data_IF_389038114436
#
_entry.id   IF_389038114436
#
_cell.length_a   1.000
_cell.length_b   1.000
_cell.length_c   1.000
_cell.angle_alpha   90.00
_cell.angle_beta   90.00
_cell.angle_gamma   90.00
#
_symmetry.space_group_name_H-M   'P 1'
#
loop_
_entity.id
_entity.type
_entity.pdbx_description
1 polymer ?
#
# COMPACT_ATOMS: atom_id res chain seq x y z
N UNK A 1 -14.57 9.06 42.38
CA UNK A 1 -14.45 8.98 41.31
C UNK A 1 -13.94 7.40 40.65
N UNK A 2 -14.19 6.83 40.58
CA UNK A 2 -14.04 5.55 40.44
C UNK A 2 -13.25 5.19 39.46
N UNK A 3 -11.99 4.06 39.21
CA UNK A 3 -11.13 3.27 38.17
C UNK A 3 -12.15 2.72 37.22
N UNK A 4 -13.13 2.56 37.23
CA UNK A 4 -13.34 2.41 36.14
C UNK A 4 -14.03 2.94 34.72
N UNK A 5 -13.51 4.29 34.78
CA UNK A 5 -13.43 5.44 33.52
C UNK A 5 -12.03 4.82 32.82
N UNK A 6 -10.88 4.65 33.12
CA UNK A 6 -10.14 4.02 33.05
C UNK A 6 -10.18 2.89 31.35
N UNK A 7 -10.89 1.99 32.03
CA UNK A 7 -10.89 0.89 30.88
C UNK A 7 -11.42 1.35 29.82
N UNK A 8 -12.39 2.43 29.61
CA UNK A 8 -13.09 2.68 28.23
C UNK A 8 -12.80 2.96 27.35
N UNK A 9 -11.59 3.95 27.40
CA UNK A 9 -10.38 4.55 27.23
C UNK A 9 -9.46 3.84 26.01
N UNK A 10 -9.16 2.47 26.82
CA UNK A 10 -8.22 1.28 25.82
C UNK A 10 -8.85 0.37 25.15
N UNK A 11 -10.37 0.50 25.36
CA UNK A 11 -11.32 -0.14 24.16
C UNK A 11 -11.86 0.37 23.47
N UNK A 12 -11.10 1.89 23.28
CA UNK A 12 -11.56 2.33 21.36
C UNK A 12 -10.10 2.75 20.76
N UNK A 13 -9.65 2.40 21.17
CA UNK A 13 -8.10 2.02 20.01
C UNK A 13 -7.37 0.85 20.35
N UNK A 14 -7.86 -0.26 20.11
CA UNK A 14 -7.49 -1.32 19.27
C UNK A 14 -7.81 -1.15 18.01
N UNK A 15 -6.57 0.00 17.41
CA UNK A 15 -5.95 -0.81 16.26
C UNK A 15 -5.27 -1.87 16.42
N UNK A 16 -6.23 -3.18 15.32
CA UNK A 16 -5.67 -4.99 15.47
C UNK A 16 -4.45 -4.42 14.81
N UNK A 17 -3.15 -4.86 15.69
CA UNK A 17 -2.28 -4.72 15.31
C UNK A 17 -2.07 -5.90 14.31
N UNK A 18 -1.54 -5.32 12.74
CA UNK A 18 -1.28 -6.69 12.28
C UNK A 18 -0.38 -8.19 12.55
N UNK A 19 -0.68 -9.02 12.40
CA UNK A 19 -0.25 -10.30 12.59
C UNK A 19 0.72 -10.39 11.56
N UNK A 20 2.50 -10.48 12.19
CA UNK A 20 3.41 -10.78 11.36
C UNK A 20 4.15 -12.17 11.49
N UNK A 21 4.34 -13.17 10.44
CA UNK A 21 4.59 -14.27 10.03
C UNK A 21 6.02 -14.22 9.37
N UNK A 22 6.76 -14.72 9.99
CA UNK A 22 8.31 -15.17 8.98
C UNK A 22 7.68 -16.19 8.11
N UNK A 23 8.21 -16.23 7.01
CA UNK A 23 8.48 -16.63 5.95
C UNK A 23 9.76 -17.56 5.31
N UNK A 24 10.70 -17.11 5.96
CA UNK A 24 11.56 -17.82 5.89
C UNK A 24 12.65 -17.58 4.76
N UNK A 25 12.19 -16.90 3.67
CA UNK A 25 12.77 -16.48 2.39
C UNK A 25 13.12 -15.12 1.93
N UNK A 26 13.54 -14.65 3.58
CA UNK A 26 13.39 -13.36 3.28
C UNK A 26 12.50 -11.96 3.56
N UNK A 27 11.57 -12.62 3.61
CA UNK A 27 10.20 -11.42 3.47
C UNK A 27 9.51 -12.27 4.89
N UNK A 28 8.33 -11.03 5.39
CA UNK A 28 7.46 -11.26 6.68
C UNK A 28 6.43 -11.27 5.83
N UNK A 29 4.77 -12.00 6.08
CA UNK A 29 3.50 -11.75 6.16
C UNK A 29 3.06 -10.84 7.33
N UNK A 30 2.67 -9.60 6.62
CA UNK A 30 1.53 -8.88 7.50
C UNK A 30 0.35 -9.28 7.49
N UNK A 31 -0.44 -9.80 8.15
CA UNK A 31 -2.08 -9.84 8.15
C UNK A 31 -2.80 -9.19 8.82
N UNK A 32 -4.29 -8.36 8.28
CA UNK A 32 -4.78 -7.69 8.59
C UNK A 32 -6.17 -7.88 8.68
N UNK A 33 -6.98 -7.45 9.27
CA UNK A 33 -8.46 -7.81 9.05
C UNK A 33 -9.14 -7.79 8.07
N UNK A 34 -8.23 -6.53 6.88
CA UNK A 34 -9.31 -6.35 5.51
C UNK A 34 -7.75 -6.67 4.62
N UNK A 35 -6.51 -7.00 4.67
CA UNK A 35 -6.00 -7.39 3.64
C UNK A 35 -4.94 -8.38 4.26
N UNK A 36 -4.18 -9.14 3.53
CA UNK A 36 -2.65 -9.54 3.60
C UNK A 36 -1.96 -9.44 2.47
N UNK A 37 -0.66 -9.02 3.07
CA UNK A 37 0.72 -8.39 1.98
C UNK A 37 1.94 -9.43 2.59
N UNK A 38 2.67 -9.22 1.55
CA UNK A 38 4.33 -9.75 2.02
C UNK A 38 5.49 -8.64 1.83
N UNK A 39 6.22 -8.46 2.93
CA UNK A 39 6.85 -7.50 2.57
C UNK A 39 8.42 -7.18 3.25
N UNK A 40 9.41 -7.68 2.76
CA UNK A 40 11.13 -7.46 3.19
C UNK A 40 11.03 -7.40 4.64
N UNK A 41 11.36 -8.86 5.23
CA UNK A 41 12.26 -8.71 6.49
C UNK A 41 12.68 -7.54 6.72
N UNK A 42 12.86 -7.35 8.12
CA UNK A 42 13.03 -6.21 8.94
C UNK A 42 12.91 -4.37 8.45
N UNK A 43 12.08 -4.76 7.62
CA UNK A 43 11.28 -3.29 7.70
C UNK A 43 10.59 -2.89 8.79
N UNK A 44 10.11 -1.79 9.30
CA UNK A 44 9.31 -1.32 10.01
C UNK A 44 8.00 -1.53 9.59
N UNK A 45 6.72 -2.29 10.10
CA UNK A 45 5.72 -2.26 10.08
C UNK A 45 5.08 -0.83 10.62
N UNK A 46 4.54 0.24 10.34
CA UNK A 46 3.84 1.72 10.97
C UNK A 46 2.84 0.83 11.27
N UNK A 47 1.78 2.09 12.33
CA UNK A 47 0.62 1.64 12.38
C UNK A 47 -0.43 2.05 11.10
N UNK A 48 -1.60 1.57 10.84
CA UNK A 48 -2.95 2.24 10.31
C UNK A 48 -3.33 3.38 10.64
N UNK A 49 -3.57 4.40 9.66
CA UNK A 49 -4.20 5.46 9.84
C UNK A 49 -5.39 5.42 9.60
N UNK A 50 -6.44 6.43 10.38
CA UNK A 50 -7.77 6.19 10.16
C UNK A 50 -8.08 6.27 8.89
N UNK A 51 -7.35 6.75 7.64
CA UNK A 51 -7.80 6.14 6.32
C UNK A 51 -7.57 5.19 5.64
N UNK A 52 -6.71 4.33 6.17
CA UNK A 52 -6.53 2.86 5.80
C UNK A 52 -5.49 2.59 5.35
N UNK A 53 -4.40 3.50 5.34
CA UNK A 53 -2.89 3.79 4.61
C UNK A 53 -2.47 2.91 5.69
N UNK A 54 -1.19 2.46 5.72
CA UNK A 54 -0.54 1.90 6.21
C UNK A 54 1.25 2.04 5.42
N UNK A 55 2.13 2.23 5.92
CA UNK A 55 3.36 2.27 6.23
C UNK A 55 4.61 1.40 6.03
N UNK A 56 5.40 0.53 4.66
CA UNK A 56 6.41 -0.03 5.89
C UNK A 56 7.85 0.44 5.07
N UNK A 57 8.72 0.51 6.09
CA UNK A 57 9.98 1.69 5.85
C UNK A 57 11.28 0.94 6.23
N UNK A 58 12.30 1.27 5.74
CA UNK A 58 13.31 0.90 5.96
C UNK A 58 14.66 2.01 5.40
N UNK A 59 15.83 2.20 5.43
CA UNK A 59 16.64 3.19 5.04
C UNK A 59 17.30 3.07 3.37
N UNK A 60 16.40 2.01 2.91
CA UNK A 60 16.42 1.99 1.82
C UNK A 60 14.92 2.54 0.65
N UNK A 61 14.08 2.58 1.51
CA UNK A 61 12.60 3.11 0.79
C UNK A 61 11.49 2.46 1.38
N UNK A 62 10.56 2.69 0.86
CA UNK A 62 9.16 2.93 1.35
C UNK A 62 8.34 1.77 0.86
N UNK A 63 7.14 1.09 1.23
CA UNK A 63 6.42 0.49 0.21
C UNK A 63 4.86 0.97 1.18
N UNK A 64 3.85 0.73 0.31
CA UNK A 64 2.35 1.55 1.07
C UNK A 64 1.47 0.46 0.94
N UNK A 65 0.54 0.54 1.71
CA UNK A 65 -0.82 0.09 1.83
C UNK A 65 -2.03 1.10 1.89
N UNK A 66 -2.87 1.19 1.23
CA UNK A 66 -3.84 1.62 1.26
C UNK A 66 -5.74 1.31 0.95
N UNK A 67 -6.21 0.92 2.17
CA UNK A 67 -7.51 0.28 1.44
C UNK A 67 -8.62 1.11 1.59
N UNK A 68 -9.39 1.21 0.40
CA UNK A 68 -11.13 2.15 0.06
C UNK A 68 -11.92 1.15 -0.35
N UNK A 69 -12.76 1.48 -1.14
CA UNK A 69 -14.29 2.08 -1.89
C UNK A 69 -13.87 2.14 -3.12
N UNK A 70 -14.15 1.25 -4.42
CA UNK A 70 -14.20 1.83 -5.52
C UNK A 70 -16.02 2.02 -5.96
N UNK A 71 -17.07 2.06 -4.99
CA UNK A 71 -18.57 1.84 -5.26
C UNK A 71 -18.30 3.45 -5.89
N UNK A 72 -19.66 3.26 -6.86
CA UNK A 72 -19.77 3.96 -7.75
C UNK A 72 -18.44 4.84 -8.70
N UNK A 73 -17.80 4.62 -8.65
CA UNK A 73 -15.93 4.90 -9.90
C UNK A 73 -15.72 4.01 -10.40
N UNK A 74 -15.47 4.72 -11.74
CA UNK A 74 -14.76 4.63 -12.92
C UNK A 74 -13.35 4.06 -13.08
N UNK A 75 -12.27 3.35 -13.12
CA UNK A 75 -10.71 3.55 -13.10
C UNK A 75 -10.69 4.67 -13.52
N UNK A 76 -11.24 5.73 -14.47
CA UNK A 76 -10.68 7.40 -15.00
C UNK A 76 -10.70 8.00 -13.58
N UNK A 77 -12.14 7.75 -12.95
CA UNK A 77 -12.64 8.28 -11.59
C UNK A 77 -11.43 8.21 -10.37
N UNK A 78 -10.73 6.68 -10.23
CA UNK A 78 -9.60 6.42 -9.43
C UNK A 78 -8.60 7.12 -9.33
N UNK A 79 -8.45 7.00 -10.99
CA UNK A 79 -6.69 7.65 -11.15
C UNK A 79 -6.39 8.97 -10.82
N UNK A 80 -7.58 9.91 -10.93
CA UNK A 80 -7.81 11.12 -11.66
C UNK A 80 -7.76 11.47 -9.07
N UNK A 81 -8.50 10.82 -8.68
CA UNK A 81 -8.89 11.04 -7.21
C UNK A 81 -7.43 10.59 -6.57
N UNK A 82 -5.88 9.23 -6.76
CA UNK A 82 -5.12 8.89 -6.81
C UNK A 82 -4.60 10.12 -6.78
N UNK A 83 -4.44 10.80 -7.96
CA UNK A 83 -3.45 11.98 -8.45
C UNK A 83 -3.88 13.05 -7.88
N UNK A 84 -4.50 13.23 -7.02
CA UNK A 84 -5.09 14.77 -6.10
C UNK A 84 -4.37 14.42 -5.21
N UNK A 85 -4.35 13.41 -4.57
CA UNK A 85 -3.39 13.21 -3.19
C UNK A 85 -2.03 13.41 -3.45
N UNK A 86 -1.44 12.31 -4.65
CA UNK A 86 -0.26 11.85 -4.99
C UNK A 86 0.54 13.27 -5.17
N UNK A 87 -0.17 14.34 -5.99
CA UNK A 87 0.58 15.41 -6.27
C UNK A 87 0.93 16.33 -5.24
N UNK A 88 0.13 16.37 -4.62
CA UNK A 88 0.23 17.11 -2.82
C UNK A 88 1.68 16.72 -2.47
N UNK A 89 1.86 15.74 -2.36
CA UNK A 89 3.02 15.31 -1.68
C UNK A 89 4.52 15.42 -2.68
N UNK A 90 4.25 14.65 -4.09
CA UNK A 90 5.36 14.84 -5.00
C UNK A 90 5.36 15.62 -5.96
N UNK A 91 6.34 16.31 -6.66
CA UNK A 91 6.81 16.89 -7.54
C UNK A 91 7.03 15.79 -8.91
N UNK A 92 6.11 15.16 -9.35
CA UNK A 92 6.62 14.81 -10.40
C UNK A 92 5.45 14.72 -11.42
N UNK A 93 5.66 13.97 -12.46
CA UNK A 93 4.96 13.57 -13.71
C UNK A 93 3.87 12.29 -13.51
N UNK A 94 2.44 12.20 -13.90
CA UNK A 94 1.87 11.07 -13.89
C UNK A 94 2.43 10.09 -15.20
N UNK A 95 2.44 8.99 -15.10
CA UNK A 95 2.82 8.17 -16.48
C UNK A 95 0.58 7.88 -16.69
N UNK A 96 0.30 7.93 -18.05
CA UNK A 96 -1.16 6.69 -18.35
C UNK A 96 -1.10 6.03 -17.06
N UNK A 97 -2.32 5.52 -16.87
CA UNK A 97 -2.54 4.15 -16.17
C UNK A 97 -2.81 2.70 -17.01
N UNK A 98 -2.26 1.79 -16.77
CA UNK A 98 -2.54 0.29 -17.59
C UNK A 98 -3.86 -0.29 -16.65
N UNK A 99 -4.41 -0.76 -17.50
CA UNK A 99 -5.24 -2.25 -16.74
C UNK A 99 -4.80 -3.48 -17.03
N UNK A 100 -4.30 -4.29 -15.76
CA UNK A 100 -4.36 -5.49 -16.10
C UNK A 100 -5.56 -6.64 -15.25
N UNK A 101 -4.79 -7.70 -14.53
CA UNK A 101 -5.45 -8.52 -13.31
C UNK A 101 -3.61 -9.21 -12.94
N UNK A 102 -3.61 -9.36 -11.28
CA UNK A 102 -2.89 -9.69 -10.85
C UNK A 102 -3.16 -11.74 -10.62
N UNK A 103 -2.07 -12.05 -10.32
CA UNK A 103 -2.08 -13.50 -9.91
C UNK A 103 -2.99 -14.03 -9.68
N UNK A 104 -3.80 -13.24 -8.59
CA UNK A 104 -5.09 -13.34 -7.74
C UNK A 104 -6.24 -13.71 -8.58
N UNK A 105 -6.20 -12.51 -9.40
CA UNK A 105 -7.92 -12.53 -10.19
C UNK A 105 -8.21 -11.01 -9.86
N UNK A 106 -7.65 -10.09 -9.31
CA UNK A 106 -8.05 -9.08 -9.13
C UNK A 106 -7.66 -8.16 -10.31
N UNK A 107 -8.73 -6.95 -10.77
CA UNK A 107 -8.69 -6.06 -11.96
C UNK A 107 -7.39 -5.01 -11.32
N UNK A 108 -6.96 -4.76 -11.75
CA UNK A 108 -5.66 -3.99 -11.75
C UNK A 108 -4.99 -2.83 -12.13
N UNK A 109 -5.06 -1.35 -11.95
CA UNK A 109 -4.59 -0.35 -12.22
C UNK A 109 -3.49 -0.05 -12.17
N UNK A 110 -2.13 0.44 -13.05
CA UNK A 110 -1.16 0.32 -12.40
C UNK A 110 -0.36 1.78 -13.22
N UNK A 111 0.21 2.80 -12.55
CA UNK A 111 0.68 3.72 -12.68
C UNK A 111 1.96 4.02 -12.15
N UNK A 112 2.87 4.97 -13.04
CA UNK A 112 4.33 5.38 -12.63
C UNK A 112 3.84 7.10 -12.16
N UNK A 113 4.67 7.66 -11.13
CA UNK A 113 5.14 9.11 -11.18
C UNK A 113 6.65 9.12 -11.64
N UNK A 114 6.89 10.30 -12.59
CA UNK A 114 8.08 10.25 -13.21
C UNK A 114 8.64 11.46 -12.98
N UNK A 115 9.76 11.65 -12.05
CA UNK A 115 10.75 12.61 -11.49
C UNK A 115 11.46 13.24 -12.72
N UNK A 116 12.01 14.38 -12.45
CA UNK A 116 12.64 15.46 -13.78
C UNK A 116 13.90 14.82 -14.62
N UNK A 117 14.45 14.14 -13.58
CA UNK A 117 15.72 13.33 -14.63
C UNK A 117 14.97 12.21 -15.27
N UNK A 118 14.14 11.86 -15.62
CA UNK A 118 13.02 11.30 -16.19
C UNK A 118 12.54 9.71 -15.73
N UNK A 119 13.44 9.38 -14.42
CA UNK A 119 12.88 8.08 -14.14
C UNK A 119 11.64 8.36 -12.80
N UNK A 120 11.29 7.21 -12.73
CA UNK A 120 10.60 6.69 -11.75
C UNK A 120 10.48 7.12 -10.15
N UNK A 121 10.03 7.98 -9.65
CA UNK A 121 10.09 8.27 -8.20
C UNK A 121 9.44 7.51 -7.05
N UNK A 122 8.04 7.02 -8.05
CA UNK A 122 6.99 6.49 -7.20
C UNK A 122 6.26 5.48 -8.48
N UNK A 123 5.88 3.94 -7.71
CA UNK A 123 5.19 3.38 -8.68
C UNK A 123 3.91 2.98 -7.40
N UNK A 124 2.56 2.76 -8.48
CA UNK A 124 1.54 2.40 -7.98
C UNK A 124 0.64 1.08 -8.59
N UNK A 125 0.07 0.29 -7.65
CA UNK A 125 -0.44 -0.61 -8.28
C UNK A 125 -2.04 -0.48 -7.36
N UNK A 126 -3.55 -0.50 -7.89
CA UNK A 126 -4.70 -0.47 -6.94
C UNK A 126 -5.08 -2.06 -7.82
N UNK A 127 -5.34 -2.59 -6.47
CA UNK A 127 -6.59 -3.54 -6.64
C UNK A 127 -7.84 -3.55 -6.36
N UNK A 128 -8.59 -3.75 -7.32
CA UNK A 128 -9.93 -3.91 -6.65
C UNK A 128 -11.00 -5.39 -6.94
N UNK A 129 -11.56 -6.05 -5.96
CA UNK A 129 -12.31 -6.93 -5.90
C UNK A 129 -13.42 -6.77 -6.42
N UNK A 130 -14.57 -7.55 -6.80
CA UNK A 130 -15.69 -8.05 -7.04
C UNK A 130 -16.61 -6.94 -6.32
N UNK A 131 -16.62 -6.89 -5.20
CA UNK A 131 -17.98 -6.00 -4.34
C UNK A 131 -17.51 -4.44 -4.30
N UNK A 132 -16.12 -4.39 -4.97
CA UNK A 132 -15.92 -2.62 -5.14
C UNK A 132 -15.50 -2.69 -4.19
N UNK A 133 -14.18 -3.29 -3.48
CA UNK A 133 -13.06 -2.76 -2.26
C UNK A 133 -12.16 -2.43 -3.12
N UNK A 134 -11.33 -1.80 -2.93
CA UNK A 134 -9.56 -1.63 -2.96
C UNK A 134 -8.98 -2.03 -2.15
N UNK A 135 -7.62 -2.17 -2.64
CA UNK A 135 -6.13 -2.01 -2.18
C UNK A 135 -5.02 -1.42 -2.66
N UNK A 136 -4.92 0.11 -2.40
CA UNK A 136 -3.99 0.74 -3.43
C UNK A 136 -2.38 0.17 -2.63
N UNK A 137 -1.36 -0.12 -3.44
CA UNK A 137 -0.30 -0.66 -3.56
C UNK A 137 0.77 0.60 -3.88
N UNK A 138 1.94 0.86 -3.00
CA UNK A 138 2.82 1.92 -3.86
C UNK A 138 4.42 1.56 -3.00
N UNK A 139 5.12 1.90 -3.99
CA UNK A 139 6.44 1.99 -3.82
C UNK A 139 7.06 3.25 -3.92
N UNK A 140 7.84 4.09 -2.90
CA UNK A 140 8.26 5.54 -3.10
C UNK A 140 10.34 4.79 -3.35
N UNK A 141 10.59 4.52 -4.41
CA UNK A 141 12.55 5.23 -4.75
C UNK A 141 12.91 6.48 -4.50
N UNK A 142 13.10 6.11 -3.86
CA UNK A 142 14.40 7.47 -2.71
C UNK A 142 15.80 7.26 -3.39
N UNK A 143 16.28 6.48 -3.99
CA UNK A 143 17.59 6.53 -4.31
C UNK A 143 17.84 5.38 -5.70
N UNK A 144 18.43 5.94 -6.55
CA UNK A 144 18.18 4.98 -7.78
C UNK A 144 18.89 3.66 -7.48
N UNK A 145 20.04 3.75 -7.06
CA UNK A 145 20.50 2.69 -6.18
C UNK A 145 19.77 1.64 -5.97
N UNK A 146 18.87 1.97 -5.04
CA UNK A 146 17.81 0.88 -4.31
C UNK A 146 16.72 0.43 -4.98
N UNK A 147 16.51 0.78 -6.64
CA UNK A 147 15.40 0.75 -7.12
C UNK A 147 15.34 -1.17 -8.03
N UNK A 148 16.67 -1.30 -8.16
CA UNK A 148 16.45 -3.20 -8.25
C UNK A 148 15.81 -3.82 -7.65
N UNK A 149 16.00 -3.58 -5.95
CA UNK A 149 15.52 -4.13 -4.58
C UNK A 149 14.03 -4.17 -4.49
N UNK A 150 13.48 -2.63 -4.38
CA UNK A 150 12.58 -1.97 -4.39
C UNK A 150 11.02 -2.22 -4.72
N UNK A 151 11.99 -2.71 -6.84
CA UNK A 151 10.78 -2.70 -7.64
C UNK A 151 10.49 -4.79 -7.43
N UNK A 152 11.53 -5.42 -6.96
CA UNK A 152 11.68 -6.58 -6.83
C UNK A 152 10.76 -6.72 -5.24
N UNK A 153 10.84 -5.95 -4.01
CA UNK A 153 9.77 -6.37 -2.79
C UNK A 153 8.68 -5.93 -3.41
N UNK A 154 8.44 -4.88 -4.31
CA UNK A 154 6.84 -4.17 -4.86
C UNK A 154 6.46 -5.26 -5.37
N UNK A 155 7.06 -6.11 -6.61
CA UNK A 155 6.49 -6.95 -7.21
C UNK A 155 5.64 -8.14 -6.31
N UNK A 156 6.85 -8.20 -5.33
CA UNK A 156 6.15 -9.41 -3.90
C UNK A 156 5.49 -9.12 -3.53
N UNK A 157 5.01 -7.34 -3.57
CA UNK A 157 3.93 -6.97 -2.08
C UNK A 157 2.71 -6.80 -3.43
N UNK A 158 2.46 -6.52 -4.72
CA UNK A 158 1.73 -6.68 -5.41
C UNK A 158 0.80 -8.05 -5.57
N UNK A 159 2.21 -9.42 -6.07
CA UNK A 159 1.39 -10.50 -6.18
C UNK A 159 0.89 -11.43 -5.38
N UNK A 160 1.38 -11.08 -3.68
CA UNK A 160 0.85 -11.46 -3.03
C UNK A 160 -0.41 -11.11 -2.08
N UNK A 161 -0.42 -9.19 -2.65
CA UNK A 161 -1.92 -8.99 -1.70
C UNK A 161 -3.10 -9.56 -2.07
N UNK A 162 -3.59 -9.82 -0.65
CA UNK A 162 -5.09 -10.22 -0.95
C UNK A 162 -5.90 -9.68 -0.25
N UNK A 163 -6.86 -9.24 -0.48
CA UNK A 163 -8.51 -8.42 0.26
C UNK A 163 -9.34 -9.45 1.65
N UNK A 164 -9.29 -9.70 2.21
CA UNK A 164 -10.24 -10.30 2.94
C UNK A 164 -11.32 -10.02 3.57
#
# INVERSE_FOLDING_TARGET
MTLQNLSYLAALVAMIEPTITDLKDGYVRVETKKYTVEVPKGWEVGEETNFGQREFHSDKGELGTMTGSAKGSNWDRLYNTSLFFIQRREKATPTPYKLSKNKKGYETMSFEMIGKDGKPTSKYVILKNTKEDILALSVRITQVKNETELNKAFDRLVNTAVMN
#
